data_IF_271241194412
#
_entry.id   IF_271241194412
#
_cell.length_a   1.000
_cell.length_b   1.000
_cell.length_c   1.000
_cell.angle_alpha   90.00
_cell.angle_beta   90.00
_cell.angle_gamma   90.00
#
_symmetry.space_group_name_H-M   'P 1'
#
loop_
_entity.id
_entity.type
_entity.pdbx_description
1 polymer ?
#
# COMPACT_ATOMS: atom_id res chain seq x y z
N UNK A 1 -0.72 -5.94 -10.82
CA UNK A 1 -1.59 -5.16 -12.08
C UNK A 1 -3.29 -4.94 -11.29
N UNK A 2 -3.91 -3.80 -12.40
CA UNK A 2 -5.02 -3.50 -11.69
C UNK A 2 -5.72 -4.81 -12.44
N UNK A 3 -6.99 -5.52 -12.00
CA UNK A 3 -7.70 -6.48 -12.09
C UNK A 3 -9.06 -6.10 -11.58
N UNK A 4 -10.07 -5.63 -12.65
CA UNK A 4 -11.81 -4.94 -12.05
C UNK A 4 -11.71 -3.29 -11.24
N UNK A 5 -10.30 -2.69 -11.68
CA UNK A 5 -10.53 -1.71 -11.13
C UNK A 5 -9.78 -1.67 -9.65
N UNK A 6 -9.52 -2.75 -9.17
CA UNK A 6 -8.72 -2.86 -7.89
C UNK A 6 -7.86 -4.16 -8.07
N UNK A 7 -7.20 -4.12 -6.59
CA UNK A 7 -6.45 -5.06 -6.62
C UNK A 7 -6.45 -6.68 -6.65
N UNK A 8 -5.17 -7.46 -7.02
CA UNK A 8 -5.91 -8.89 -6.97
C UNK A 8 -6.27 -9.69 -6.24
N UNK A 9 -6.84 -10.75 -6.37
CA UNK A 9 -7.95 -11.24 -5.10
C UNK A 9 -6.80 -12.13 -4.29
N UNK A 10 -5.70 -12.25 -4.35
CA UNK A 10 -3.93 -12.95 -3.53
C UNK A 10 -4.10 -11.83 -2.48
N UNK A 11 -3.73 -10.54 -3.10
CA UNK A 11 -3.11 -9.74 -2.69
C UNK A 11 -4.13 -9.09 -1.77
N UNK A 12 -5.44 -8.95 -2.25
CA UNK A 12 -6.58 -8.59 -0.97
C UNK A 12 -6.63 -9.48 0.15
N UNK A 13 -6.50 -10.73 -0.25
CA UNK A 13 -6.73 -11.78 0.93
C UNK A 13 -5.12 -11.74 1.55
N UNK A 14 -4.35 -11.10 0.99
CA UNK A 14 -3.37 -10.94 2.43
C UNK A 14 -3.51 -10.05 3.03
N UNK A 15 -3.80 -8.59 2.73
CA UNK A 15 -3.75 -7.41 3.33
C UNK A 15 -5.10 -8.31 4.54
N UNK A 16 -6.39 -8.71 4.04
CA UNK A 16 -7.60 -9.40 5.10
C UNK A 16 -6.57 -10.22 6.41
N UNK A 17 -5.71 -10.69 5.70
CA UNK A 17 -5.39 -11.73 7.23
C UNK A 17 -4.20 -11.58 7.94
N UNK A 18 -3.23 -10.42 7.32
CA UNK A 18 -2.54 -9.69 8.03
C UNK A 18 -2.29 -8.33 8.68
N UNK A 19 -3.66 -7.53 7.97
CA UNK A 19 -4.42 -6.39 8.21
C UNK A 19 -5.47 -6.48 9.63
N UNK A 20 -5.16 -7.45 10.74
CA UNK A 20 -5.66 -7.40 11.80
C UNK A 20 -5.74 -5.93 12.44
N UNK A 21 -6.59 -6.36 13.51
CA UNK A 21 -6.67 -5.06 14.74
C UNK A 21 -6.05 -5.65 15.97
N UNK A 22 -5.03 -4.86 16.44
CA UNK A 22 -3.85 -4.99 17.50
C UNK A 22 -2.84 -4.26 16.92
N UNK A 23 -2.96 -5.26 15.48
CA UNK A 23 -1.48 -4.87 15.02
C UNK A 23 -1.55 -4.07 14.02
N UNK A 24 -2.48 -4.12 13.12
CA UNK A 24 -1.94 -2.93 12.22
C UNK A 24 -2.98 -1.71 12.57
N UNK A 25 -4.36 -1.66 13.42
CA UNK A 25 -5.23 -0.85 13.40
C UNK A 25 -5.54 -0.78 14.98
N UNK A 26 -6.00 0.21 15.42
CA UNK A 26 -6.95 -0.19 16.86
C UNK A 26 -8.19 0.72 16.39
N UNK A 27 -9.43 1.05 17.52
CA UNK A 27 -10.84 2.02 17.80
C UNK A 27 -10.12 2.54 18.92
N UNK A 28 -9.93 3.70 19.17
CA UNK A 28 -10.46 4.63 20.46
C UNK A 28 -11.18 4.63 20.58
N UNK A 29 -11.71 4.72 22.32
CA UNK A 29 -12.80 5.07 22.96
C UNK A 29 -14.06 6.07 22.23
N UNK A 30 -13.37 7.05 21.55
CA UNK A 30 -14.05 7.87 20.62
C UNK A 30 -14.93 7.05 19.50
N UNK A 31 -14.76 6.10 19.08
CA UNK A 31 -14.67 5.40 17.86
C UNK A 31 -13.84 5.83 16.68
N UNK A 32 -12.86 6.87 16.49
CA UNK A 32 -12.14 6.87 15.75
C UNK A 32 -10.61 5.50 15.20
N UNK A 33 -10.39 5.22 14.35
CA UNK A 33 -9.29 4.40 14.33
C UNK A 33 -8.30 4.85 14.07
N UNK A 34 -6.92 4.07 14.56
CA UNK A 34 -5.96 4.50 14.83
C UNK A 34 -4.63 3.93 13.92
N UNK A 35 -3.87 4.25 13.31
CA UNK A 35 -3.33 3.23 12.34
C UNK A 35 -2.25 2.93 13.24
N UNK A 36 -1.58 1.76 13.60
CA UNK A 36 -0.36 1.29 14.62
C UNK A 36 0.96 1.06 13.32
N UNK A 37 0.55 0.87 12.28
CA UNK A 37 1.76 0.67 11.35
C UNK A 37 2.63 2.54 11.17
N UNK A 38 2.32 3.18 12.14
CA UNK A 38 3.48 4.59 12.26
C UNK A 38 4.62 4.29 12.03
N UNK A 39 5.01 5.28 11.54
CA UNK A 39 6.93 5.16 11.08
C UNK A 39 7.37 4.35 10.14
N UNK A 40 6.38 4.09 9.52
CA UNK A 40 6.79 3.16 8.09
C UNK A 40 5.69 3.78 6.85
N UNK A 41 6.72 3.50 5.98
CA UNK A 41 6.35 4.05 4.60
C UNK A 41 5.97 2.46 3.58
N UNK A 42 5.46 3.04 2.40
CA UNK A 42 4.96 1.94 1.63
C UNK A 42 5.10 2.52 0.11
N UNK A 43 5.58 1.90 -1.06
CA UNK A 43 5.31 1.61 -2.55
C UNK A 43 4.63 1.28 -2.62
N UNK A 44 3.72 1.61 -4.06
CA UNK A 44 2.91 0.79 -4.75
C UNK A 44 3.31 1.18 -6.47
N UNK A 45 3.43 0.33 -6.83
CA UNK A 45 3.73 0.18 -8.15
C UNK A 45 2.29 -1.21 -8.88
N UNK A 46 1.64 -0.35 -9.88
CA UNK A 46 0.40 -0.58 -10.19
C UNK A 46 0.94 -0.56 -11.86
N UNK A 47 0.71 -1.77 -12.05
CA UNK A 47 -0.03 -1.96 -14.05
C UNK A 47 -1.00 -2.25 -14.68
N UNK A 48 -1.69 -1.56 -15.54
CA UNK A 48 -2.31 -1.76 -16.57
C UNK A 48 -2.78 -1.11 -18.22
N UNK A 49 -3.41 -1.70 -18.42
CA UNK A 49 -3.55 -1.48 -19.85
C UNK A 49 -4.79 -0.28 -19.92
N UNK A 50 -5.41 -0.16 -18.96
CA UNK A 50 -6.21 1.09 -19.35
C UNK A 50 -5.24 2.45 -19.14
N UNK A 51 -4.89 3.52 -19.97
CA UNK A 51 -4.24 4.79 -19.74
C UNK A 51 -4.82 5.14 -18.24
N UNK A 52 -3.61 5.99 -17.81
CA UNK A 52 -3.40 6.81 -16.54
C UNK A 52 -4.74 7.40 -16.23
N UNK A 53 -5.05 8.74 -17.19
CA UNK A 53 -5.96 9.60 -17.21
C UNK A 53 -7.50 8.58 -16.84
N UNK A 54 -7.72 8.04 -17.70
CA UNK A 54 -9.28 7.02 -17.68
C UNK A 54 -9.15 6.20 -16.45
N UNK A 55 -8.05 5.95 -15.62
CA UNK A 55 -8.81 5.35 -14.41
C UNK A 55 -8.57 6.23 -12.97
N UNK A 56 -7.45 7.37 -13.39
CA UNK A 56 -7.51 8.53 -12.68
C UNK A 56 -9.20 9.44 -12.62
N UNK A 57 -9.45 9.68 -13.95
CA UNK A 57 -10.59 10.76 -13.88
C UNK A 57 -12.16 9.98 -14.11
N UNK A 58 -12.16 9.09 -15.17
CA UNK A 58 -13.37 8.34 -15.56
C UNK A 58 -13.56 7.67 -14.55
N UNK A 59 -13.20 6.49 -13.98
CA UNK A 59 -12.93 5.52 -13.22
C UNK A 59 -12.78 6.00 -12.00
N UNK A 60 -12.56 7.39 -11.45
CA UNK A 60 -12.77 7.77 -10.07
C UNK A 60 -11.45 7.21 -9.00
N UNK A 61 -10.21 6.47 -9.64
CA UNK A 61 -8.98 6.02 -9.00
C UNK A 61 -9.48 5.04 -7.91
N UNK A 62 -10.54 3.62 -8.36
CA UNK A 62 -10.85 2.94 -7.26
C UNK A 62 -9.89 2.24 -6.63
N UNK A 63 -8.36 2.06 -7.34
CA UNK A 63 -7.00 1.46 -6.47
C UNK A 63 -6.91 2.33 -5.84
N UNK A 64 -6.62 3.50 -6.21
CA UNK A 64 -5.94 3.97 -5.07
C UNK A 64 -6.68 4.89 -3.92
N UNK A 65 -8.01 4.54 -4.03
CA UNK A 65 -9.17 4.79 -3.19
C UNK A 65 -8.95 3.64 -2.26
N UNK A 66 -8.99 2.39 -2.82
CA UNK A 66 -9.01 0.99 -2.25
C UNK A 66 -7.72 1.21 -1.61
N UNK A 67 -6.83 1.05 -2.06
CA UNK A 67 -5.39 0.56 -1.27
C UNK A 67 -4.62 1.64 -0.80
N UNK A 68 -4.69 2.90 -1.49
CA UNK A 68 -3.55 3.43 -0.80
C UNK A 68 -4.63 3.98 0.25
N UNK A 69 -5.61 4.84 0.33
CA UNK A 69 -6.37 5.77 1.26
C UNK A 69 -6.95 4.96 2.35
N UNK A 70 -7.97 3.92 1.71
CA UNK A 70 -8.75 3.05 2.77
C UNK A 70 -7.50 2.08 3.42
N UNK A 71 -6.69 1.54 3.07
CA UNK A 71 -5.97 0.29 3.41
C UNK A 71 -4.56 0.79 4.06
N UNK A 72 -3.81 1.27 3.20
CA UNK A 72 -2.30 1.80 3.45
C UNK A 72 -2.48 2.59 4.97
N UNK A 73 -2.75 4.03 4.02
CA UNK A 73 -2.80 4.73 5.34
C UNK A 73 -3.89 4.80 6.12
N UNK A 74 -5.15 4.06 5.87
CA UNK A 74 -5.62 3.65 7.91
C UNK A 74 -5.26 3.23 8.43
N UNK A 75 -3.61 2.04 7.98
CA UNK A 75 -2.93 1.63 8.81
C UNK A 75 -2.08 2.55 9.65
N UNK A 76 -1.68 3.69 9.20
CA UNK A 76 -0.93 4.36 9.42
C UNK A 76 0.76 4.62 8.93
N UNK A 77 0.32 3.83 7.67
CA UNK A 77 1.48 4.18 6.63
C UNK A 77 2.05 5.40 5.82
N UNK A 78 2.95 5.86 6.36
CA UNK A 78 3.24 7.65 5.67
C UNK A 78 4.59 7.65 5.60
N UNK A 79 5.23 8.49 4.20
CA UNK A 79 3.83 8.68 3.28
C UNK A 79 4.29 7.13 2.57
N UNK A 80 2.81 7.19 1.02
CA UNK A 80 2.57 6.09 0.58
C UNK A 80 2.54 6.74 -1.05
N UNK A 81 4.07 6.34 -1.36
CA UNK A 81 4.49 6.71 -3.00
C UNK A 81 3.48 5.48 -3.82
N UNK A 82 3.12 6.00 -5.37
CA UNK A 82 2.58 5.50 -6.17
C UNK A 82 2.72 5.66 -7.44
N UNK A 83 2.98 4.54 -8.25
CA UNK A 83 3.25 4.59 -9.80
C UNK A 83 2.24 3.92 -10.59
N UNK A 84 1.89 4.41 -11.82
CA UNK A 84 1.16 3.60 -12.68
C UNK A 84 2.34 3.59 -13.72
N UNK A 85 2.01 2.17 -14.44
CA UNK A 85 2.87 1.79 -15.60
C UNK A 85 1.59 1.19 -16.56
N UNK A 86 2.09 1.99 -17.74
CA UNK A 86 0.90 1.28 -18.90
C UNK A 86 0.34 2.41 -19.77
N UNK A 87 0.01 2.10 -20.87
CA UNK A 87 -0.75 0.82 -21.27
C UNK A 87 0.44 -0.56 -21.10
N UNK A 88 0.50 -1.62 -20.92
CA UNK A 88 0.94 -2.72 -21.01
C UNK A 88 1.27 -3.83 -22.02
N UNK A 89 0.09 -4.07 -22.84
CA UNK A 89 -0.41 -5.08 -23.53
C UNK A 89 0.66 -4.71 -24.67
N UNK A 90 0.32 -3.69 -24.98
CA UNK A 90 1.09 -2.78 -26.55
C UNK A 90 2.31 -2.41 -26.05
N UNK A 91 3.39 -2.46 -24.96
CA UNK A 91 4.09 -1.85 -24.93
C UNK A 91 5.40 -2.03 -25.51
N UNK A 92 6.20 -1.85 -26.29
CA UNK A 92 7.58 -1.78 -26.75
C UNK A 92 8.78 -2.23 -25.91
N UNK A 93 9.97 -2.79 -26.20
CA UNK A 93 11.17 -3.24 -25.42
C UNK A 93 11.41 -1.88 -24.53
N UNK A 94 11.62 -1.16 -25.38
CA UNK A 94 12.31 0.30 -25.00
C UNK A 94 11.55 1.07 -24.01
N UNK A 95 9.55 1.20 -23.59
CA UNK A 95 8.93 1.41 -22.81
C UNK A 95 9.13 0.61 -21.66
N UNK A 96 9.02 -0.71 -22.05
CA UNK A 96 9.44 -1.64 -20.75
C UNK A 96 10.68 -1.34 -20.04
N UNK A 97 11.91 -1.16 -20.97
CA UNK A 97 12.98 -0.75 -20.13
C UNK A 97 12.83 0.53 -19.64
N UNK A 98 12.45 1.41 -19.80
CA UNK A 98 12.20 3.00 -19.24
C UNK A 98 11.73 2.81 -18.01
N UNK A 99 10.14 1.79 -17.79
CA UNK A 99 9.56 1.53 -16.91
C UNK A 99 10.49 0.85 -15.68
N UNK A 100 11.18 -0.02 -15.93
CA UNK A 100 12.22 -0.72 -15.02
C UNK A 100 13.29 -0.25 -14.53
N UNK A 101 13.80 0.80 -15.52
CA UNK A 101 14.97 1.58 -15.00
C UNK A 101 14.45 2.58 -13.96
N UNK A 102 13.00 3.29 -14.46
CA UNK A 102 12.29 4.14 -13.39
C UNK A 102 12.07 3.29 -12.02
N UNK A 103 11.74 2.16 -11.76
CA UNK A 103 11.51 1.06 -10.81
C UNK A 103 12.19 1.01 -10.11
N UNK A 104 13.61 0.54 -10.66
CA UNK A 104 14.97 0.29 -10.10
C UNK A 104 15.53 1.84 -9.17
N UNK A 105 15.25 2.79 -9.96
CA UNK A 105 15.67 4.32 -9.35
C UNK A 105 14.97 4.72 -8.32
N UNK A 106 13.71 4.43 -8.21
CA UNK A 106 12.86 4.21 -7.28
C UNK A 106 12.90 3.30 -5.77
N UNK A 107 13.05 2.01 -5.91
CA UNK A 107 13.97 1.48 -5.24
C UNK A 107 15.01 2.21 -4.46
N UNK A 108 16.08 1.99 -5.34
CA UNK A 108 17.45 2.65 -4.61
C UNK A 108 16.80 3.96 -3.68
N UNK A 109 16.54 4.70 -4.18
CA UNK A 109 15.86 6.02 -3.41
C UNK A 109 14.96 5.53 -2.75
N UNK A 110 14.06 4.75 -1.96
CA UNK A 110 13.74 4.18 -1.07
C UNK A 110 14.40 3.54 0.00
N UNK A 111 15.62 2.73 -0.42
CA UNK A 111 16.53 1.98 0.38
C UNK A 111 17.73 2.97 0.72
N UNK A 112 17.92 4.11 0.27
CA UNK A 112 18.54 5.15 1.18
C UNK A 112 17.79 5.76 1.85
N UNK A 113 16.50 5.58 2.35
CA UNK A 113 15.47 6.33 3.50
C UNK A 113 15.28 5.56 4.41
N UNK A 114 15.63 4.06 4.29
CA UNK A 114 15.81 2.94 5.29
C UNK A 114 16.08 3.69 6.11
N UNK A 115 16.03 3.61 7.65
CA UNK A 115 16.74 3.89 9.31
C UNK A 115 17.46 2.24 9.07
N UNK A 116 18.59 1.96 9.68
CA UNK A 116 19.17 0.86 10.35
C UNK A 116 18.67 -0.20 10.05
N UNK A 117 19.06 -1.57 10.00
CA UNK A 117 18.43 -2.77 9.91
C UNK A 117 17.65 -2.89 11.21
N UNK A 118 18.42 -2.46 12.37
CA UNK A 118 17.99 -2.47 13.65
C UNK A 118 16.48 -1.98 14.45
N UNK A 119 16.33 -0.70 13.74
CA UNK A 119 15.11 0.34 13.98
C UNK A 119 13.97 -0.65 13.56
N UNK A 120 13.90 -1.14 12.72
CA UNK A 120 12.50 -1.97 12.33
C UNK A 120 11.98 -3.25 12.86
N UNK A 121 12.60 -3.35 13.92
CA UNK A 121 11.38 -4.38 14.90
C UNK A 121 10.35 -4.22 15.08
N UNK A 122 9.45 -4.37 14.60
CA UNK A 122 7.59 -4.36 15.30
C UNK A 122 8.13 -4.34 16.80
N UNK A 123 7.19 -3.61 17.34
CA UNK A 123 7.18 -3.51 18.71
C UNK A 123 5.94 -4.97 19.24
N UNK A 124 6.63 -5.65 20.17
CA UNK A 124 6.20 -6.94 20.66
C UNK A 124 5.10 -6.80 20.88
N UNK A 125 4.04 -7.71 20.88
CA UNK A 125 2.43 -7.26 20.95
C UNK A 125 2.50 -7.26 22.05
N UNK A 126 1.96 -6.06 22.53
CA UNK A 126 1.27 -5.72 24.07
C UNK A 126 0.36 -6.92 24.51
N UNK A 127 0.43 -7.26 25.64
CA UNK A 127 -0.17 -8.51 26.08
C UNK A 127 -1.92 -8.41 26.07
N UNK A 128 -2.45 -9.29 25.58
CA UNK A 128 -4.11 -9.47 25.64
C UNK A 128 -4.89 -8.87 26.70
N UNK A 129 -3.76 -8.55 27.65
CA UNK A 129 -4.78 -7.58 28.66
C UNK A 129 -5.66 -5.99 27.98
N UNK A 130 -5.21 -5.46 27.33
CA UNK A 130 -5.47 -4.65 26.77
C UNK A 130 -6.08 -5.14 25.37
N UNK A 131 -6.74 -5.71 24.87
CA UNK A 131 -8.15 -6.24 24.22
C UNK A 131 -9.30 -5.74 24.63
N UNK A 132 -9.74 -4.54 24.07
CA UNK A 132 -10.80 -4.25 24.93
C UNK A 132 -11.64 -5.36 24.37
N UNK A 133 -12.98 -5.84 25.05
CA UNK A 133 -14.28 -6.62 25.02
C UNK A 133 -14.45 -6.84 23.56
N UNK A 134 -14.48 -7.40 22.26
CA UNK A 134 -15.11 -7.64 20.94
C UNK A 134 -16.32 -7.36 21.77
N UNK A 135 -17.32 -6.62 20.75
CA UNK A 135 -18.82 -6.43 20.84
C UNK A 135 -19.30 -7.78 20.33
#
# INVERSE_FOLDING_TARGET
>A
PIWWGAMPALLKGFFDRVLERGWAFRYLPNGRAEGLLAGRSARVIITSDSPGFYLRFIQGDPTAKALVRSTLKFCGLQPVDMTRIGPVHRASADQRERWLAQVRAQGQADAARLPAADAVRPAPPRSSSEAAPAP
#
